data_IF_489911150025
#
_entry.id   IF_489911150025
#
_cell.length_a   1.000
_cell.length_b   1.000
_cell.length_c   1.000
_cell.angle_alpha   90.00
_cell.angle_beta   90.00
_cell.angle_gamma   90.00
#
_symmetry.space_group_name_H-M   'P 1'
#
loop_
_entity.id
_entity.type
_entity.pdbx_description
1 polymer ?
#
# COMPACT_ATOMS: atom_id res chain seq x y z
N UNK A 1 -0.78 -18.80 6.80
CA UNK A 1 -0.45 -17.21 7.35
C UNK A 1 0.32 -17.10 7.93
N UNK A 2 1.50 -16.05 7.22
CA UNK A 2 2.63 -15.30 7.92
C UNK A 2 1.94 -14.48 9.08
N UNK A 3 2.74 -14.69 10.11
CA UNK A 3 2.52 -13.74 10.76
C UNK A 3 1.71 -14.20 12.21
N UNK A 4 1.47 -13.17 13.20
CA UNK A 4 0.35 -13.63 14.20
C UNK A 4 -1.13 -13.13 14.32
N UNK A 5 -2.05 -13.55 14.60
CA UNK A 5 -3.46 -12.70 14.38
C UNK A 5 -3.89 -11.57 14.82
N UNK A 6 -4.16 -10.49 14.37
CA UNK A 6 -4.42 -9.37 14.27
C UNK A 6 -5.61 -9.04 15.60
N UNK A 7 -5.63 -8.79 16.80
CA UNK A 7 -6.53 -8.28 17.67
C UNK A 7 -7.67 -7.14 16.59
N UNK A 8 -9.10 -7.21 16.14
CA UNK A 8 -9.78 -6.49 15.66
C UNK A 8 -11.13 -6.39 16.49
N UNK A 9 -11.54 -4.67 16.51
CA UNK A 9 -12.57 -4.41 16.57
C UNK A 9 -13.88 -4.55 15.83
N UNK A 10 -14.76 -4.49 16.36
CA UNK A 10 -16.50 -5.09 15.08
C UNK A 10 -16.13 -3.92 14.17
N UNK A 11 -15.94 -2.58 14.33
CA UNK A 11 -15.78 -2.02 13.14
C UNK A 11 -14.58 -2.08 11.98
N UNK A 12 -13.47 -2.60 12.54
CA UNK A 12 -12.75 -2.69 11.58
C UNK A 12 -12.83 -3.90 11.26
N UNK A 13 -13.45 -5.01 11.71
CA UNK A 13 -13.92 -6.33 10.93
C UNK A 13 -14.78 -5.40 9.72
N UNK A 14 -15.85 -5.26 10.08
CA UNK A 14 -16.76 -4.71 9.18
C UNK A 14 -15.99 -3.80 7.78
N UNK A 15 -15.66 -2.96 8.05
CA UNK A 15 -14.59 -2.07 7.49
C UNK A 15 -13.60 -3.11 6.27
N UNK A 16 -13.12 -4.28 6.85
CA UNK A 16 -12.21 -4.98 6.44
C UNK A 16 -13.17 -6.31 5.59
N UNK A 17 -14.47 -6.31 5.53
CA UNK A 17 -14.65 -6.96 5.12
C UNK A 17 -15.63 -6.32 4.11
N UNK A 18 -15.73 -5.21 3.70
CA UNK A 18 -16.76 -4.16 2.96
C UNK A 18 -15.02 -4.03 1.60
N UNK A 19 -13.63 -4.33 2.48
CA UNK A 19 -12.84 -4.08 1.11
C UNK A 19 -12.74 -5.55 0.27
N UNK A 20 -13.15 -6.55 1.41
CA UNK A 20 -13.17 -7.81 0.47
C UNK A 20 -13.61 -8.05 -0.50
N UNK A 21 -15.45 -7.04 -0.29
CA UNK A 21 -16.52 -7.53 -1.18
C UNK A 21 -16.03 -6.66 -2.02
N UNK A 22 -15.39 -5.53 -2.01
CA UNK A 22 -15.18 -4.74 -3.75
C UNK A 22 -13.89 -4.40 -3.70
N UNK A 23 -13.27 -5.00 -4.43
CA UNK A 23 -11.47 -5.05 -5.15
C UNK A 23 -11.23 -3.86 -5.41
N UNK A 24 -12.09 -2.89 -5.38
CA UNK A 24 -11.48 -1.67 -5.98
C UNK A 24 -12.85 -0.79 -5.57
N UNK A 25 -12.27 0.07 -3.88
CA UNK A 25 -12.88 0.76 -3.57
C UNK A 25 -12.60 1.59 -2.38
N UNK A 26 -12.80 2.97 -2.28
CA UNK A 26 -12.35 3.58 -1.46
C UNK A 26 -13.31 4.10 0.08
N UNK A 27 -12.72 3.64 1.04
CA UNK A 27 -13.60 3.77 2.27
C UNK A 27 -13.28 5.23 3.58
N UNK A 28 -14.21 5.68 3.65
CA UNK A 28 -13.58 6.82 4.75
C UNK A 28 -13.50 6.39 6.14
N UNK A 29 -12.25 6.46 6.69
CA UNK A 29 -12.29 5.85 8.13
C UNK A 29 -11.74 6.76 9.32
N UNK A 30 -12.70 7.05 10.04
CA UNK A 30 -12.44 7.83 11.08
C UNK A 30 -10.79 8.27 11.57
N UNK A 31 -10.41 9.56 12.05
CA UNK A 31 -9.12 9.31 12.55
C UNK A 31 -8.96 8.81 14.12
N UNK A 32 -7.80 8.65 13.94
CA UNK A 32 -7.75 7.40 15.58
C UNK A 32 -8.47 6.26 15.36
N UNK A 33 -9.14 5.25 14.41
CA UNK A 33 -10.29 4.39 14.30
C UNK A 33 -8.76 3.37 14.14
N UNK A 34 -7.46 3.04 14.14
CA UNK A 34 -6.82 2.25 14.00
C UNK A 34 -6.52 1.44 12.26
N UNK A 35 -6.16 2.52 11.49
CA UNK A 35 -6.40 2.70 10.03
C UNK A 35 -5.29 1.89 9.90
N UNK A 36 -4.14 2.33 10.38
CA UNK A 36 -2.76 1.34 9.66
C UNK A 36 -3.16 -0.60 10.60
N UNK A 37 -3.63 -0.47 11.57
CA UNK A 37 -4.25 -1.83 11.71
C UNK A 37 -4.84 -2.63 10.74
N UNK A 38 -6.05 -1.94 10.09
CA UNK A 38 -6.67 -2.32 9.26
C UNK A 38 -6.47 -2.53 7.81
N UNK A 39 -4.86 -1.81 7.76
CA UNK A 39 -4.18 -1.50 6.85
C UNK A 39 -3.47 -3.42 6.88
N UNK A 40 -2.60 -3.17 7.64
CA UNK A 40 -1.80 -4.53 8.22
C UNK A 40 -2.97 -5.51 7.76
N UNK A 41 -3.74 -5.62 8.41
CA UNK A 41 -5.08 -6.84 8.14
C UNK A 41 -5.23 -7.19 6.75
N UNK A 42 -5.87 -6.45 6.30
CA UNK A 42 -5.81 -6.21 4.50
C UNK A 42 -4.69 -6.95 4.22
N UNK A 43 -2.96 -6.59 4.33
CA UNK A 43 -2.17 -6.99 3.56
C UNK A 43 -2.21 -8.71 3.64
N UNK A 44 -2.42 -9.19 5.04
CA UNK A 44 -2.39 -10.37 5.97
C UNK A 44 -3.32 -11.30 4.99
N UNK A 45 -4.65 -10.63 4.68
CA UNK A 45 -5.48 -11.51 4.11
C UNK A 45 -5.25 -11.63 2.03
N UNK A 46 -4.95 -10.45 2.08
CA UNK A 46 -4.36 -10.64 0.66
C UNK A 46 -3.10 -11.15 0.23
N UNK A 47 -2.36 -11.75 0.96
CA UNK A 47 -0.80 -12.70 1.09
C UNK A 47 -1.14 -13.43 -0.23
N UNK A 48 -2.07 -14.38 0.16
CA UNK A 48 -2.37 -15.54 -1.48
C UNK A 48 -2.66 -15.22 -2.91
N UNK A 49 -2.62 -14.16 -2.81
CA UNK A 49 -2.72 -13.28 -4.58
C UNK A 49 -1.80 -12.75 -5.18
N UNK A 50 -0.68 -12.86 -4.04
CA UNK A 50 0.85 -11.72 -4.36
C UNK A 50 1.06 -10.85 -3.63
N UNK A 51 2.16 -10.13 -4.07
CA UNK A 51 3.14 -8.89 -3.16
C UNK A 51 1.56 -7.95 -3.08
N UNK A 52 2.35 -6.70 -1.71
CA UNK A 52 1.09 -5.87 -1.89
C UNK A 52 2.28 -4.54 -1.95
N UNK A 53 1.30 -3.55 -2.26
CA UNK A 53 2.34 -1.95 -1.85
C UNK A 53 1.12 -1.00 -1.21
N UNK A 54 1.99 -0.31 -0.60
CA UNK A 54 0.91 0.35 0.07
C UNK A 54 1.41 1.58 -0.28
N UNK A 55 1.00 2.18 -0.74
CA UNK A 55 0.90 4.22 -0.81
C UNK A 55 0.87 4.70 -0.12
N UNK A 56 1.79 5.58 0.47
CA UNK A 56 1.27 6.68 1.74
C UNK A 56 1.72 7.97 1.41
N UNK A 57 1.10 9.39 1.76
CA UNK A 57 1.78 10.38 1.53
C UNK A 57 3.16 11.39 1.67
N UNK A 58 3.50 10.54 3.05
CA UNK A 58 4.72 11.03 3.61
C UNK A 58 5.17 10.28 4.31
N UNK A 59 6.37 10.97 4.95
CA UNK A 59 7.63 10.00 5.90
C UNK A 59 7.42 10.11 6.92
N UNK A 60 6.32 10.43 7.62
CA UNK A 60 5.72 10.32 9.12
C UNK A 60 4.95 9.11 8.88
N UNK A 61 4.07 8.79 8.01
CA UNK A 61 3.39 7.99 8.07
C UNK A 61 4.08 6.43 7.24
N UNK A 62 5.15 7.09 6.08
CA UNK A 62 6.29 5.64 6.21
C UNK A 62 6.31 4.84 7.46
N UNK A 63 7.14 5.49 8.49
CA UNK A 63 7.50 5.24 9.81
C UNK A 63 6.56 4.63 10.43
N UNK A 64 5.49 5.34 10.70
CA UNK A 64 4.08 4.59 11.74
C UNK A 64 3.66 3.34 10.96
N UNK A 65 3.45 3.57 9.57
CA UNK A 65 3.03 1.88 9.12
C UNK A 65 3.82 1.05 9.16
N UNK A 66 5.05 1.20 8.83
CA UNK A 66 6.21 0.43 8.39
C UNK A 66 5.94 -0.36 10.36
N UNK A 67 6.47 0.23 11.32
CA UNK A 67 5.77 0.01 12.69
C UNK A 67 5.22 -0.98 13.05
N UNK A 68 3.89 -0.56 12.37
CA UNK A 68 2.88 -1.32 12.89
C UNK A 68 2.44 -2.70 11.92
N UNK A 69 3.21 -2.35 10.34
CA UNK A 69 3.47 -3.96 9.79
C UNK A 69 4.53 -4.60 10.42
N UNK A 70 5.39 -4.06 10.91
CA UNK A 70 6.70 -5.22 11.90
C UNK A 70 5.96 -5.55 12.87
N UNK A 71 4.91 -4.81 13.27
CA UNK A 71 4.47 -5.38 15.19
C UNK A 71 3.68 -6.44 14.74
N UNK A 72 3.18 -6.51 13.43
CA UNK A 72 1.78 -7.21 12.89
C UNK A 72 2.47 -8.65 12.71
N UNK A 73 3.91 -8.43 12.34
CA UNK A 73 5.10 -9.92 11.94
C UNK A 73 4.53 -9.80 10.23
N UNK A 74 4.55 -8.79 9.34
CA UNK A 74 4.44 -8.70 8.29
C UNK A 74 5.75 -8.49 7.88
N UNK A 75 6.35 -9.30 6.39
CA UNK A 75 7.29 -9.02 6.26
C UNK A 75 7.59 -7.91 5.33
N UNK A 76 8.06 -6.69 5.51
CA UNK A 76 7.78 -5.77 5.15
C UNK A 76 9.25 -4.80 4.58
N UNK A 77 9.35 -4.12 3.48
CA UNK A 77 10.12 -3.27 3.39
C UNK A 77 9.89 -2.01 2.62
N UNK A 78 10.54 -0.75 2.91
CA UNK A 78 10.47 0.60 2.78
C UNK A 78 11.02 1.12 1.60
N UNK A 79 10.16 1.61 0.67
CA UNK A 79 11.03 2.58 -0.64
C UNK A 79 10.88 4.13 -0.40
N UNK A 80 11.59 4.49 0.47
CA UNK A 80 11.64 6.20 0.79
C UNK A 80 13.28 6.67 1.23
N UNK A 81 13.37 7.99 0.71
CA UNK A 81 14.45 8.25 0.59
C UNK A 81 16.03 7.63 0.49
N UNK A 82 16.69 7.17 1.44
CA UNK A 82 17.80 6.23 1.32
C UNK A 82 17.56 4.66 1.43
N UNK A 83 16.29 4.70 1.39
CA UNK A 83 15.74 3.11 2.32
C UNK A 83 15.23 2.86 0.73
N UNK A 84 15.91 1.82 0.11
CA UNK A 84 15.51 1.19 -1.13
C UNK A 84 15.51 -0.27 -1.48
N UNK A 85 14.75 -1.07 -0.41
CA UNK A 85 14.30 -2.21 0.16
C UNK A 85 13.14 -2.79 -0.38
N UNK A 86 13.44 -3.07 -1.83
CA UNK A 86 12.86 -4.04 -2.85
C UNK A 86 12.58 -5.65 -2.54
N UNK A 87 11.40 -5.96 -3.33
CA UNK A 87 11.64 -7.63 -3.38
C UNK A 87 11.25 -8.36 -1.82
N UNK A 88 10.89 -7.35 -1.06
CA UNK A 88 10.08 -7.57 0.11
C UNK A 88 8.79 -7.98 -0.16
N UNK A 89 8.30 -8.72 0.03
CA UNK A 89 6.72 -9.73 0.28
C UNK A 89 5.84 -8.12 0.10
N UNK A 90 5.44 -7.00 1.46
CA UNK A 90 4.86 -5.91 1.49
C UNK A 90 6.07 -5.04 1.30
N UNK A 91 5.71 -3.89 0.24
CA UNK A 91 6.53 -2.89 0.77
C UNK A 91 5.45 -1.33 0.26
N UNK A 92 6.28 -0.68 1.44
CA UNK A 92 5.45 0.52 1.83
C UNK A 92 6.52 1.96 0.85
N UNK A 93 5.79 2.48 0.08
CA UNK A 93 6.41 3.89 -0.72
C UNK A 93 5.77 5.28 -0.52
N UNK A 94 6.29 5.89 -0.87
CA UNK A 94 5.57 7.19 -1.40
C UNK A 94 5.54 7.48 -2.65
N UNK A 95 4.04 7.93 -3.12
CA UNK A 95 4.16 7.92 -4.76
C UNK A 95 4.80 8.99 -5.23
N UNK A 96 5.44 10.09 -4.55
CA UNK A 96 6.75 10.43 -5.12
C UNK A 96 7.47 9.87 -5.28
N UNK A 97 8.26 9.10 -4.77
CA UNK A 97 9.13 8.10 -5.13
C UNK A 97 9.12 7.21 -6.00
N UNK A 98 7.72 6.45 -5.95
CA UNK A 98 7.41 5.86 -7.01
C UNK A 98 7.90 6.54 -8.41
N UNK A 99 7.31 7.70 -8.08
CA UNK A 99 6.92 8.52 -9.89
C UNK A 99 8.61 9.01 -10.11
N UNK A 100 9.22 9.16 -8.90
CA UNK A 100 10.92 9.56 -9.29
C UNK A 100 11.43 7.71 -9.97
N UNK A 101 11.39 6.44 -9.29
CA UNK A 101 12.19 5.41 -9.79
C UNK A 101 11.14 5.53 -11.37
N UNK A 102 9.92 5.89 -11.56
CA UNK A 102 9.13 5.67 -12.73
C UNK A 102 9.81 6.28 -14.04
N UNK A 103 9.87 7.33 -13.94
CA UNK A 103 10.77 8.55 -14.49
C UNK A 103 12.14 8.14 -14.36
N UNK A 104 13.37 7.65 -13.43
CA UNK A 104 14.53 7.47 -13.91
C UNK A 104 14.62 6.19 -14.70
N UNK A 105 13.84 5.15 -14.37
CA UNK A 105 13.88 3.83 -15.18
C UNK A 105 13.53 4.46 -16.61
N UNK A 106 12.68 5.16 -16.85
CA UNK A 106 12.29 5.48 -18.22
C UNK A 106 13.61 6.12 -18.98
N UNK A 107 14.35 7.30 -18.18
CA UNK A 107 15.19 7.82 -18.65
C UNK A 107 16.61 7.14 -18.97
N UNK A 108 16.80 6.18 -18.13
CA UNK A 108 17.87 5.12 -18.06
C UNK A 108 17.34 4.12 -19.39
N UNK A 109 16.60 3.65 -19.33
CA UNK A 109 16.03 2.77 -20.69
C UNK A 109 16.43 1.03 -19.61
N UNK A 110 15.87 1.20 -17.89
CA UNK A 110 16.15 0.69 -16.89
C UNK A 110 14.81 0.04 -16.54
N UNK A 111 14.94 -1.71 -16.18
CA UNK A 111 13.90 -2.59 -16.12
C UNK A 111 13.72 -2.54 -14.59
N UNK A 112 14.71 -1.07 -14.14
CA UNK A 112 14.35 -1.27 -12.57
C UNK A 112 13.05 -1.22 -11.73
N UNK A 113 12.28 0.03 -12.20
CA UNK A 113 10.68 0.28 -12.07
C UNK A 113 9.82 -1.19 -12.25
N UNK A 114 10.24 -1.97 -13.58
CA UNK A 114 9.21 -3.23 -13.33
C UNK A 114 9.39 -4.35 -12.63
N UNK A 115 11.23 -4.45 -12.48
CA UNK A 115 11.36 -5.00 -11.35
C UNK A 115 10.72 -4.86 -9.83
N UNK A 116 10.85 -4.04 -9.51
CA UNK A 116 10.34 -3.10 -8.13
C UNK A 116 8.98 -3.94 -8.07
N UNK A 117 8.23 -3.36 -8.98
CA UNK A 117 6.94 -3.87 -9.14
C UNK A 117 6.00 -5.12 -9.24
N UNK A 118 7.23 -5.95 -10.04
CA UNK A 118 6.80 -7.62 -10.37
C UNK A 118 6.28 -8.19 -9.01
N UNK A 119 5.34 -8.92 -9.70
CA UNK A 119 3.89 -9.76 -8.05
C UNK A 119 3.76 -9.00 -8.08
N UNK A 120 3.36 -7.91 -7.74
CA UNK A 120 2.50 -6.80 -7.22
C UNK A 120 1.32 -6.83 -7.80
N UNK A 121 -0.01 -7.80 -7.10
CA UNK A 121 -1.25 -7.42 -7.14
C UNK A 121 -2.46 -6.78 -6.58
N UNK A 122 -2.10 -6.36 -5.17
CA UNK A 122 -2.72 -5.64 -4.51
C UNK A 122 -2.13 -3.86 -4.43
N UNK A 123 -2.40 -3.11 -4.54
CA UNK A 123 -2.05 -1.76 -4.23
C UNK A 123 -3.37 -1.47 -3.31
N UNK A 124 -2.82 -0.80 -2.05
CA UNK A 124 -3.64 0.03 -1.16
C UNK A 124 -2.73 1.68 -1.08
N UNK A 125 -4.11 2.36 -0.96
CA UNK A 125 -3.59 3.67 -1.07
C UNK A 125 -3.99 4.41 0.42
N UNK A 126 -3.10 4.66 1.32
CA UNK A 126 -3.34 5.57 2.48
C UNK A 126 -3.44 6.68 2.49
N UNK A 127 -4.38 7.65 2.90
CA UNK A 127 -4.36 8.98 3.03
C UNK A 127 -4.89 9.58 1.43
N UNK A 128 -5.96 8.87 0.53
CA UNK A 128 -6.38 8.99 -0.94
C UNK A 128 -6.02 10.35 -1.64
N UNK A 129 -6.79 11.26 -0.25
CA UNK A 129 -7.21 12.39 -0.33
C UNK A 129 -6.00 13.39 -0.79
N UNK A 130 -4.87 12.89 -0.05
CA UNK A 130 -3.55 13.65 -0.15
C UNK A 130 -2.83 13.44 -1.45
N UNK A 131 -2.99 12.53 -2.48
CA UNK A 131 -2.43 12.00 -3.50
C UNK A 131 -2.71 13.16 -4.73
N UNK A 132 -2.04 13.28 -5.22
CA UNK A 132 -2.00 13.93 -6.60
C UNK A 132 -2.57 13.51 -7.25
N UNK A 133 -4.02 13.56 -7.98
CA UNK A 133 -4.65 12.74 -8.40
C UNK A 133 -3.95 12.51 -10.21
N UNK A 134 -3.58 13.14 -10.61
CA UNK A 134 -2.89 12.84 -11.89
C UNK A 134 -1.78 11.66 -12.05
N UNK A 135 -0.80 12.10 -10.82
CA UNK A 135 -0.05 11.34 -10.53
C UNK A 135 -0.61 9.87 -10.30
N UNK A 136 -1.19 10.08 -8.94
CA UNK A 136 -2.16 8.28 -8.82
C UNK A 136 -2.72 7.79 -9.93
N UNK A 137 -3.63 8.60 -10.78
CA UNK A 137 -3.66 8.23 -12.36
C UNK A 137 -3.18 7.48 -13.06
N UNK A 138 -2.18 7.99 -13.55
CA UNK A 138 -1.37 7.49 -14.21
C UNK A 138 -0.67 6.33 -13.62
N UNK A 139 -0.12 5.96 -12.63
CA UNK A 139 0.30 5.25 -11.61
C UNK A 139 -0.91 3.73 -11.61
N UNK A 140 -2.00 4.07 -11.97
CA UNK A 140 -3.35 2.67 -11.72
C UNK A 140 -3.70 2.62 -13.04
N UNK A 141 -3.52 3.37 -14.02
CA UNK A 141 -3.87 3.08 -15.14
C UNK A 141 -2.62 3.10 -16.50
N UNK A 142 -1.41 2.91 -15.42
CA UNK A 142 -0.29 2.55 -16.57
C UNK A 142 0.25 0.90 -15.99
N UNK A 143 1.20 1.52 -14.96
CA UNK A 143 2.12 0.36 -14.30
C UNK A 143 1.11 -0.97 -13.52
N UNK A 144 0.15 0.21 -12.58
CA UNK A 144 -0.78 -1.12 -11.61
C UNK A 144 -1.77 -1.36 -12.75
N UNK A 145 -2.17 -1.29 -13.48
CA UNK A 145 -3.52 -1.68 -14.21
C UNK A 145 -3.68 -2.60 -13.80
N UNK A 146 -2.31 -3.77 -14.03
CA UNK A 146 -2.68 -5.19 -14.10
C UNK A 146 -3.31 -5.46 -12.65
N UNK A 147 -3.13 -4.71 -11.26
CA UNK A 147 -3.80 -5.30 -10.20
C UNK A 147 -5.09 -5.24 -10.21
N UNK A 148 -5.33 -6.00 -9.58
CA UNK A 148 -7.11 -6.60 -10.02
C UNK A 148 -7.50 -6.17 -8.55
N UNK A 149 -6.99 -5.39 -7.68
CA UNK A 149 -7.09 -5.20 -5.63
C UNK A 149 -6.30 -3.72 -5.88
N UNK A 150 -7.54 -3.05 -5.48
CA UNK A 150 -7.32 -1.72 -5.45
C UNK A 150 -7.97 -0.83 -3.95
N UNK A 151 -7.22 -0.57 -3.13
CA UNK A 151 -8.25 0.23 -1.83
C UNK A 151 -7.31 1.32 -1.52
N UNK A 152 -8.22 2.39 -0.92
CA UNK A 152 -8.21 3.30 -0.71
C UNK A 152 -8.57 3.73 0.60
N UNK A 153 -7.93 4.17 1.58
CA UNK A 153 -8.52 5.01 2.81
C UNK A 153 -8.16 6.47 3.36
N UNK A 154 -9.00 7.00 3.54
CA UNK A 154 -9.21 8.23 3.76
C UNK A 154 -9.56 8.41 5.06
N UNK A 155 -8.74 9.84 5.64
CA UNK A 155 -9.04 10.29 6.87
C UNK A 155 -10.57 10.69 6.75
N UNK A 156 -11.14 11.18 8.09
CA UNK A 156 -12.34 11.67 8.18
C UNK A 156 -11.38 13.27 8.00
N UNK A 157 -12.50 14.14 7.35
CA UNK A 157 -12.11 15.55 6.80
C UNK A 157 -12.57 16.27 8.15
#
# INVERSE_FOLDING_TARGET
MAGKPIGLRDYQIQTINKFIENPQCIQEIATGAGKTIITAALCQLVEPYGRTLTIVPNKSLVTQTEEDFVACNLDVGVYYGDRKELGRFNTIATWQSLNVLEKKSKDEHSEAFAEAIQGINTVIIDEVHMAKADVLKRLLTGPFAHCGIRWGLTGTV
#
